data_IF_622461682999
#
_entry.id   IF_622461682999
#
_cell.length_a   1.000
_cell.length_b   1.000
_cell.length_c   1.000
_cell.angle_alpha   90.00
_cell.angle_beta   90.00
_cell.angle_gamma   90.00
#
_symmetry.space_group_name_H-M   'P 1'
#
loop_
_entity.id
_entity.type
_entity.pdbx_description
1 polymer ?
#
# COMPACT_ATOMS: atom_id res chain seq x y z
N UNK A 1 -4.88 -17.77 -47.73
CA UNK A 1 -4.34 -16.29 -47.62
C UNK A 1 -4.83 -15.93 -46.02
N UNK A 2 -4.54 -15.66 -45.58
CA UNK A 2 -4.83 -14.55 -44.79
C UNK A 2 -4.64 -13.03 -45.12
N UNK A 3 -6.05 -12.02 -44.57
CA UNK A 3 -5.70 -10.36 -44.70
C UNK A 3 -6.23 -10.22 -43.04
N UNK A 4 -4.95 -9.69 -42.39
CA UNK A 4 -5.28 -8.70 -41.24
C UNK A 4 -4.01 -7.75 -41.49
N UNK A 5 -4.15 -6.74 -41.23
CA UNK A 5 -3.97 -5.78 -40.08
C UNK A 5 -5.24 -5.04 -39.22
N UNK A 6 -5.02 -5.08 -38.43
CA UNK A 6 -6.07 -3.64 -37.40
C UNK A 6 -5.88 -2.62 -37.89
N UNK A 7 -6.87 -1.99 -38.29
CA UNK A 7 -6.59 -0.39 -38.76
C UNK A 7 -7.01 0.50 -37.03
N UNK A 8 -6.14 1.29 -36.24
CA UNK A 8 -6.28 2.29 -35.30
C UNK A 8 -6.94 3.17 -35.54
N UNK A 9 -8.56 3.09 -35.67
CA UNK A 9 -9.23 3.98 -35.21
C UNK A 9 -9.17 5.02 -34.25
N UNK A 10 -7.73 5.81 -34.38
CA UNK A 10 -7.78 6.34 -32.77
C UNK A 10 -7.58 8.12 -32.75
N UNK A 11 -8.67 8.49 -33.09
CA UNK A 11 -9.28 9.75 -33.45
C UNK A 11 -10.27 9.94 -33.16
N UNK A 12 -10.54 10.89 -32.39
CA UNK A 12 -12.12 11.72 -32.14
C UNK A 12 -12.33 10.97 -30.83
N UNK A 13 -11.64 10.56 -29.25
CA UNK A 13 -12.09 10.72 -28.37
C UNK A 13 -11.51 11.62 -27.34
N UNK A 14 -11.39 12.76 -27.75
CA UNK A 14 -11.18 14.36 -26.98
C UNK A 14 -12.60 14.58 -25.70
N UNK A 15 -13.42 13.46 -25.60
CA UNK A 15 -14.34 13.73 -24.60
C UNK A 15 -13.40 14.64 -23.40
N UNK A 16 -14.19 15.61 -22.97
CA UNK A 16 -13.45 16.61 -22.15
C UNK A 16 -13.44 15.77 -21.22
N UNK A 17 -12.27 16.08 -19.81
CA UNK A 17 -12.36 15.46 -18.66
C UNK A 17 -12.21 16.36 -17.62
N UNK A 18 -12.76 16.14 -16.05
CA UNK A 18 -12.74 17.28 -14.91
C UNK A 18 -11.09 16.77 -14.52
N UNK A 19 -10.70 17.83 -13.90
CA UNK A 19 -9.69 17.85 -13.52
C UNK A 19 -9.40 17.83 -12.02
N UNK A 20 -8.89 17.37 -11.49
CA UNK A 20 -8.89 16.81 -10.38
C UNK A 20 -7.74 16.91 -9.20
N UNK A 21 -7.43 17.76 -8.07
CA UNK A 21 -6.43 17.42 -7.22
C UNK A 21 -6.37 16.10 -6.41
N UNK A 22 -5.83 14.94 -6.02
CA UNK A 22 -5.78 14.10 -5.84
C UNK A 22 -4.94 13.95 -4.44
N UNK A 23 -5.75 14.26 -3.43
CA UNK A 23 -4.90 13.78 -1.89
C UNK A 23 -4.85 12.34 -1.82
N UNK A 24 -3.83 11.61 -1.67
CA UNK A 24 -4.01 9.96 -1.54
C UNK A 24 -3.45 9.64 -0.13
N UNK A 25 -3.38 8.38 -0.03
CA UNK A 25 -2.75 7.76 1.35
C UNK A 25 -2.16 6.14 1.08
N UNK A 26 -0.92 6.29 0.75
CA UNK A 26 0.11 5.11 0.17
C UNK A 26 1.77 4.90 0.51
N UNK A 27 2.03 4.09 1.44
CA UNK A 27 3.63 4.71 2.31
C UNK A 27 4.58 3.95 1.96
N UNK A 28 5.79 3.90 2.94
CA UNK A 28 6.25 3.84 3.67
C UNK A 28 7.49 4.48 4.01
N UNK A 29 8.36 4.13 5.10
CA UNK A 29 8.40 3.53 6.72
C UNK A 29 9.09 4.24 7.66
N UNK A 30 9.26 3.41 8.81
CA UNK A 30 10.41 3.56 9.62
C UNK A 30 10.76 4.31 10.76
N UNK A 31 10.68 3.01 11.73
CA UNK A 31 11.30 3.54 13.56
C UNK A 31 11.66 2.21 14.14
N UNK A 32 12.78 1.65 13.80
CA UNK A 32 13.42 0.57 14.59
C UNK A 32 13.39 0.81 16.27
N UNK A 33 12.16 0.67 16.54
CA UNK A 33 12.27 0.00 18.33
C UNK A 33 12.42 -1.36 18.33
N UNK A 34 13.07 -1.77 19.63
CA UNK A 34 13.67 -3.06 19.24
C UNK A 34 12.71 -3.89 20.22
N UNK A 35 11.57 -4.94 19.02
CA UNK A 35 10.98 -5.57 19.83
C UNK A 35 11.93 -6.98 20.96
N UNK A 36 11.74 -6.39 22.27
CA UNK A 36 12.24 -7.85 23.22
C UNK A 36 11.35 -8.91 23.18
N UNK A 37 11.41 -9.66 22.54
CA UNK A 37 10.33 -11.19 22.74
C UNK A 37 10.98 -11.43 24.27
N UNK A 38 9.79 -11.73 24.86
CA UNK A 38 9.53 -12.37 26.20
C UNK A 38 9.07 -13.83 25.91
N UNK A 39 10.16 -14.40 25.64
CA UNK A 39 10.46 -15.75 25.60
C UNK A 39 9.41 -16.77 27.09
N UNK A 40 8.70 -17.59 26.90
CA UNK A 40 7.80 -18.09 27.98
C UNK A 40 8.35 -19.23 28.51
N UNK A 41 8.54 -19.10 29.88
CA UNK A 41 9.28 -20.08 30.69
C UNK A 41 9.66 -21.28 30.63
N UNK A 42 10.04 -22.79 30.57
CA UNK A 42 9.97 -23.69 31.68
C UNK A 42 11.68 -23.77 32.43
N UNK A 43 11.14 -23.85 33.71
CA UNK A 43 11.89 -24.72 34.70
C UNK A 43 11.69 -25.90 34.03
N UNK A 44 12.56 -26.84 35.00
CA UNK A 44 13.99 -27.03 36.17
C UNK A 44 15.23 -27.39 35.40
N UNK A 45 16.18 -27.30 36.54
CA UNK A 45 17.81 -27.70 36.21
C UNK A 45 18.02 -28.80 36.33
N UNK A 46 19.28 -29.19 35.63
CA UNK A 46 19.91 -30.22 36.33
C UNK A 46 21.08 -30.11 35.37
N UNK A 47 22.44 -29.95 36.01
CA UNK A 47 23.80 -29.97 35.55
C UNK A 47 24.42 -31.40 35.41
N UNK A 48 25.20 -31.44 34.01
CA UNK A 48 26.29 -32.14 34.00
C UNK A 48 27.34 -31.53 32.78
N UNK A 49 28.45 -31.54 33.14
CA UNK A 49 29.73 -31.00 32.24
C UNK A 49 30.20 -31.61 31.91
N UNK A 50 31.09 -31.45 30.95
CA UNK A 50 32.33 -32.04 30.39
C UNK A 50 32.44 -33.52 29.09
N UNK A 51 32.22 -33.05 28.19
CA UNK A 51 33.13 -33.59 26.69
C UNK A 51 33.79 -32.84 26.14
N UNK A 52 34.81 -33.22 25.91
CA UNK A 52 36.03 -32.06 24.86
C UNK A 52 36.30 -32.62 23.80
N UNK A 53 36.90 -31.31 23.23
CA UNK A 53 38.23 -31.12 22.32
C UNK A 53 37.63 -32.02 20.52
N UNK A 54 36.76 -31.50 19.91
CA UNK A 54 36.38 -31.62 18.23
C UNK A 54 36.50 -30.13 17.62
N UNK A 55 36.09 -29.21 17.88
CA UNK A 55 35.24 -28.12 17.59
C UNK A 55 35.87 -27.10 16.85
N UNK A 56 37.06 -26.63 17.12
CA UNK A 56 37.33 -25.29 16.67
C UNK A 56 37.72 -25.48 15.31
N UNK A 57 38.03 -26.31 14.38
CA UNK A 57 38.08 -26.46 13.27
C UNK A 57 37.06 -25.48 12.12
N UNK A 58 35.94 -26.02 12.97
CA UNK A 58 34.38 -25.98 11.97
C UNK A 58 33.78 -24.97 12.53
N UNK A 59 34.14 -24.05 13.71
CA UNK A 59 33.65 -23.16 14.37
C UNK A 59 33.78 -21.99 13.20
N UNK A 60 35.39 -21.32 13.28
CA UNK A 60 36.17 -20.78 12.11
C UNK A 60 35.26 -20.42 10.91
N UNK A 61 35.16 -21.88 10.37
CA UNK A 61 34.80 -21.44 8.88
C UNK A 61 33.36 -21.51 8.82
N UNK A 62 32.57 -21.54 9.75
CA UNK A 62 31.30 -21.21 10.28
C UNK A 62 31.25 -19.47 9.93
N UNK A 63 31.83 -18.94 10.87
CA UNK A 63 32.27 -17.81 11.11
C UNK A 63 32.66 -16.66 10.22
N UNK A 64 33.44 -17.45 8.67
CA UNK A 64 34.32 -16.77 7.76
C UNK A 64 33.02 -16.82 6.75
N UNK A 65 32.20 -17.62 6.63
CA UNK A 65 31.25 -17.95 5.44
C UNK A 65 29.89 -17.26 6.13
N UNK A 66 29.30 -16.84 7.31
CA UNK A 66 28.82 -15.52 7.32
C UNK A 66 29.51 -14.51 7.46
N UNK A 67 30.46 -13.97 7.63
CA UNK A 67 31.01 -12.17 7.26
C UNK A 67 30.72 -12.13 5.62
N UNK A 68 31.35 -13.51 5.24
CA UNK A 68 31.53 -12.90 3.35
C UNK A 68 29.98 -12.64 2.61
N UNK A 69 28.56 -13.63 3.53
CA UNK A 69 27.90 -13.27 3.22
C UNK A 69 27.00 -12.32 3.40
N UNK A 70 27.77 -11.21 4.86
CA UNK A 70 26.89 -10.06 5.08
C UNK A 70 27.81 -9.33 4.20
N UNK A 71 29.56 -9.21 3.94
CA UNK A 71 29.77 -7.90 3.06
C UNK A 71 28.96 -8.31 1.41
N UNK A 72 28.70 -9.68 0.96
CA UNK A 72 28.00 -9.54 0.00
C UNK A 72 26.91 -8.68 -0.14
N UNK A 73 26.09 -8.66 0.85
CA UNK A 73 24.65 -8.52 0.80
C UNK A 73 25.12 -6.67 1.32
N UNK A 74 25.85 -6.41 1.72
CA UNK A 74 26.36 -4.85 1.83
C UNK A 74 26.69 -4.28 0.33
N UNK A 75 27.51 -4.76 -0.34
CA UNK A 75 27.68 -4.52 -1.68
C UNK A 75 26.72 -4.94 -2.54
N UNK A 76 25.70 -5.52 -2.53
CA UNK A 76 24.50 -5.79 -3.17
C UNK A 76 23.64 -4.62 -2.64
N UNK A 77 23.50 -3.89 -1.44
CA UNK A 77 22.93 -3.10 -0.97
C UNK A 77 23.31 -1.73 -1.73
N UNK A 78 24.30 -1.33 -1.34
CA UNK A 78 25.20 -0.28 -1.89
C UNK A 78 25.16 -0.19 -3.52
N UNK A 79 25.64 -1.42 -4.24
CA UNK A 79 25.16 -1.28 -5.37
C UNK A 79 23.89 -1.07 -5.75
N UNK A 80 22.74 -1.13 -5.13
CA UNK A 80 21.34 -0.90 -5.42
C UNK A 80 21.44 0.43 -5.17
N UNK A 81 21.51 1.26 -4.17
CA UNK A 81 21.76 2.43 -3.77
C UNK A 81 22.11 3.33 -4.70
N UNK A 82 23.76 2.84 -5.36
CA UNK A 82 24.41 4.08 -6.44
C UNK A 82 23.72 3.53 -7.81
N UNK A 83 22.93 2.54 -8.01
CA UNK A 83 22.24 2.07 -9.08
C UNK A 83 20.72 3.32 -8.79
N UNK A 84 20.61 3.58 -7.83
CA UNK A 84 19.66 4.90 -7.59
C UNK A 84 19.87 6.01 -7.43
N UNK A 85 21.43 6.37 -7.37
CA UNK A 85 21.97 7.61 -7.64
C UNK A 85 22.35 8.04 -9.05
N UNK A 86 22.74 6.96 -10.24
CA UNK A 86 22.98 6.95 -11.24
C UNK A 86 21.97 7.07 -12.57
N UNK A 87 20.67 7.11 -11.98
CA UNK A 87 19.91 8.04 -12.79
C UNK A 87 19.78 9.57 -12.29
N UNK A 88 20.50 10.52 -13.57
CA UNK A 88 20.91 11.47 -13.68
C UNK A 88 20.05 12.61 -12.55
N UNK A 89 20.72 14.00 -12.35
CA UNK A 89 20.28 14.91 -11.67
C UNK A 89 19.49 15.98 -13.01
N UNK A 90 18.58 15.61 -13.98
CA UNK A 90 17.83 16.58 -14.43
C UNK A 90 16.30 16.43 -13.28
N UNK A 91 16.57 17.97 -13.17
CA UNK A 91 15.56 18.13 -11.67
C UNK A 91 14.04 18.35 -12.53
N UNK A 92 13.18 17.14 -11.75
CA UNK A 92 11.70 17.18 -12.58
C UNK A 92 11.29 18.49 -12.43
N UNK A 93 11.28 19.41 -13.36
CA UNK A 93 10.16 20.15 -13.78
C UNK A 93 8.57 20.29 -13.13
N UNK A 94 7.69 18.57 -12.47
CA UNK A 94 6.81 19.24 -11.90
C UNK A 94 6.90 18.43 -10.66
N UNK A 95 8.10 18.66 -9.73
CA UNK A 95 8.04 17.87 -8.95
C UNK A 95 7.72 19.00 -7.66
N UNK A 96 7.46 20.11 -7.50
CA UNK A 96 6.03 21.14 -7.08
C UNK A 96 4.92 20.55 -7.36
N UNK A 97 4.31 19.65 -7.91
CA UNK A 97 3.46 18.93 -8.14
C UNK A 97 2.71 17.41 -7.52
N UNK A 98 3.50 16.93 -6.86
CA UNK A 98 3.31 15.49 -6.44
C UNK A 98 4.48 15.55 -5.35
N UNK A 99 4.29 14.24 -4.42
CA UNK A 99 5.40 13.69 -3.09
C UNK A 99 4.42 13.56 -1.96
N UNK A 100 5.54 13.60 -0.92
CA UNK A 100 4.71 12.97 0.29
C UNK A 100 4.37 14.59 1.12
N UNK A 101 3.54 15.02 1.74
CA UNK A 101 3.25 16.09 2.81
C UNK A 101 3.95 15.66 3.72
N UNK A 102 4.91 16.76 4.33
CA UNK A 102 5.96 15.87 5.14
C UNK A 102 4.94 16.43 6.64
N UNK A 103 5.32 15.62 7.93
CA UNK A 103 3.68 15.55 8.90
C UNK A 103 3.90 17.20 9.53
N UNK A 104 4.97 18.31 9.96
CA UNK A 104 5.10 19.63 10.07
C UNK A 104 3.85 20.32 9.32
N UNK A 105 3.64 20.35 8.28
CA UNK A 105 2.90 21.03 7.26
C UNK A 105 1.14 20.39 7.27
N UNK A 106 0.98 19.09 7.96
CA UNK A 106 -0.32 19.03 7.73
C UNK A 106 -0.96 19.39 8.98
N UNK A 107 -0.67 20.85 9.64
CA UNK A 107 -1.21 21.30 10.11
C UNK A 107 -1.53 22.51 10.12
N UNK A 108 -2.78 22.75 10.22
CA UNK A 108 -3.61 24.18 9.63
C UNK A 108 -2.88 25.69 10.29
N UNK A 109 -1.58 26.28 9.69
CA UNK A 109 -1.24 27.46 9.79
C UNK A 109 -2.43 28.42 9.95
N UNK A 110 -3.24 28.44 8.97
CA UNK A 110 -4.75 29.38 8.93
C UNK A 110 -5.70 28.59 8.92
N UNK A 111 -6.72 28.91 9.37
CA UNK A 111 -8.03 28.43 9.21
C UNK A 111 -8.77 28.47 8.14
N UNK A 112 -8.97 27.04 7.43
CA UNK A 112 -9.29 27.25 6.07
C UNK A 112 -10.64 26.57 5.84
N UNK A 113 -11.36 27.47 4.74
CA UNK A 113 -12.48 27.18 4.34
C UNK A 113 -12.65 25.49 3.48
N UNK A 114 -13.58 24.78 4.95
CA UNK A 114 -14.03 23.38 4.47
C UNK A 114 -15.03 23.46 3.42
N UNK A 115 -15.42 24.44 2.79
CA UNK A 115 -16.03 24.25 1.39
C UNK A 115 -15.34 23.93 0.17
N UNK A 116 -13.74 24.72 0.35
CA UNK A 116 -13.33 23.76 -1.05
C UNK A 116 -12.91 22.62 -1.44
N UNK A 117 -13.53 21.44 -0.69
CA UNK A 117 -13.13 20.21 -0.35
C UNK A 117 -14.16 19.33 -0.72
N UNK A 118 -14.51 19.21 -1.53
CA UNK A 118 -15.38 18.11 -2.81
C UNK A 118 -15.43 16.78 -2.43
N UNK A 119 -16.44 16.05 -1.87
CA UNK A 119 -16.54 14.50 -1.73
C UNK A 119 -16.56 14.01 -3.20
N UNK A 120 -15.93 12.70 -3.31
CA UNK A 120 -15.82 11.76 -4.36
C UNK A 120 -17.11 11.38 -4.64
N UNK A 121 -18.41 11.53 -3.76
CA UNK A 121 -19.61 11.03 -4.24
C UNK A 121 -20.80 12.29 -4.62
N UNK A 122 -19.94 13.32 -4.65
CA UNK A 122 -20.70 14.16 -5.44
C UNK A 122 -20.35 15.15 -6.44
N UNK A 123 -19.32 14.25 -7.01
CA UNK A 123 -18.65 14.58 -8.26
C UNK A 123 -20.11 13.77 -9.73
N UNK A 124 -20.21 15.00 -9.63
CA UNK A 124 -21.70 15.06 -11.01
C UNK A 124 -21.37 15.72 -12.20
N UNK A 125 -22.34 16.12 -13.21
CA UNK A 125 -21.51 16.77 -14.82
C UNK A 125 -21.51 17.79 -14.57
N UNK A 126 -22.18 18.40 -13.56
CA UNK A 126 -21.77 19.77 -13.38
C UNK A 126 -20.46 20.71 -13.04
N UNK A 127 -19.35 19.65 -12.82
CA UNK A 127 -18.01 19.60 -12.38
C UNK A 127 -17.08 19.57 -13.48
N UNK A 128 -18.18 18.93 -14.65
CA UNK A 128 -17.08 18.37 -15.76
C UNK A 128 -16.03 19.59 -16.15
N UNK A 129 -15.27 19.27 -16.65
CA UNK A 129 -13.68 20.43 -16.86
C UNK A 129 -13.32 21.02 -15.54
N UNK A 130 -13.77 21.40 -14.62
CA UNK A 130 -13.19 22.38 -13.41
C UNK A 130 -12.08 21.56 -12.94
N UNK A 131 -11.61 22.55 -11.94
CA UNK A 131 -10.49 21.90 -10.96
C UNK A 131 -11.72 21.70 -9.79
N UNK A 132 -11.47 20.85 -9.33
CA UNK A 132 -11.63 20.22 -7.57
C UNK A 132 -11.08 20.05 -6.44
N UNK A 133 -10.71 20.25 -5.47
CA UNK A 133 -9.76 19.52 -4.53
C UNK A 133 -10.81 18.36 -4.00
N UNK A 134 -10.10 17.73 -3.75
CA UNK A 134 -10.49 16.20 -3.31
C UNK A 134 -9.74 15.15 -1.95
N UNK A 135 -9.51 14.71 -0.99
CA UNK A 135 -8.72 13.97 -0.69
C UNK A 135 -9.60 12.48 0.00
N UNK A 136 -8.65 11.63 -0.56
CA UNK A 136 -9.42 10.28 -0.42
C UNK A 136 -8.56 9.13 0.08
N UNK A 137 -8.74 8.48 -0.52
CA UNK A 137 -7.49 6.80 -0.20
C UNK A 137 -7.24 6.38 -1.61
N UNK A 138 -5.85 5.76 -1.79
CA UNK A 138 -5.99 5.25 -3.30
C UNK A 138 -6.71 3.86 -2.76
N UNK A 139 -7.11 2.77 -4.26
CA UNK A 139 -7.31 1.11 -3.72
C UNK A 139 -6.41 0.61 -4.99
N UNK A 140 -7.03 0.92 -6.43
CA UNK A 140 -6.11 0.49 -7.22
C UNK A 140 -5.61 1.38 -7.92
N UNK A 141 -4.02 1.34 -8.44
CA UNK A 141 -3.99 2.27 -9.19
C UNK A 141 -3.84 1.96 -11.00
N UNK A 142 -4.95 2.20 -11.34
CA UNK A 142 -5.16 2.03 -12.60
C UNK A 142 -4.84 3.68 -13.75
N UNK A 143 -5.24 2.92 -14.96
CA UNK A 143 -5.01 4.42 -15.78
C UNK A 143 -6.91 4.39 -16.04
N UNK A 144 -7.25 5.87 -15.34
CA UNK A 144 -8.97 6.55 -15.11
C UNK A 144 -8.86 7.66 -16.35
N UNK A 145 -10.16 7.98 -15.73
CA UNK A 145 -11.05 9.32 -16.59
C UNK A 145 -10.52 10.10 -16.26
N UNK A 146 -10.00 10.46 -15.13
CA UNK A 146 -10.03 11.69 -13.87
C UNK A 146 -8.55 11.95 -14.62
N UNK A 147 -8.43 13.37 -14.79
CA UNK A 147 -7.08 14.13 -15.05
C UNK A 147 -6.24 14.76 -13.88
N UNK A 148 -5.59 14.06 -13.68
CA UNK A 148 -4.87 14.80 -12.12
C UNK A 148 -3.72 16.03 -12.23
N UNK A 149 -3.88 17.17 -11.94
CA UNK A 149 -2.89 17.96 -11.98
C UNK A 149 -2.03 18.24 -10.96
N UNK A 150 -2.52 17.77 -9.79
CA UNK A 150 -1.71 18.10 -8.47
C UNK A 150 -1.54 16.64 -7.36
N UNK A 151 -0.59 15.83 -7.29
CA UNK A 151 -0.71 14.51 -6.22
C UNK A 151 0.01 14.69 -5.08
N UNK A 152 -0.66 14.99 -4.14
CA UNK A 152 0.85 15.13 -2.70
C UNK A 152 -0.03 13.80 -1.80
N UNK A 153 0.68 13.15 -0.88
CA UNK A 153 0.57 11.95 -0.37
C UNK A 153 0.50 12.47 0.84
N UNK A 154 -1.06 11.79 1.62
CA UNK A 154 -0.92 12.29 3.39
C UNK A 154 -0.63 10.55 4.34
N UNK A 155 -1.26 9.90 4.05
CA UNK A 155 -1.70 9.52 5.42
C UNK A 155 -0.30 8.05 5.86
N UNK A 156 0.52 8.12 5.57
CA UNK A 156 1.19 7.07 4.68
C UNK A 156 0.52 6.52 3.48
N UNK A 157 -0.53 5.50 3.39
CA UNK A 157 -0.47 3.97 4.18
C UNK A 157 0.47 2.87 3.51
N UNK A 158 0.73 1.93 3.96
CA UNK A 158 1.75 0.22 3.73
C UNK A 158 1.28 -0.25 2.38
N UNK A 159 2.31 -1.01 1.30
CA UNK A 159 2.23 -1.17 0.51
C UNK A 159 2.14 -3.02 0.20
N UNK A 160 2.58 -4.07 0.85
CA UNK A 160 2.55 -5.25 1.07
C UNK A 160 1.17 -5.43 2.20
N UNK A 161 0.18 -4.87 1.95
CA UNK A 161 -1.34 -4.72 2.83
C UNK A 161 -1.25 -6.47 3.54
N UNK A 162 -1.53 -6.00 4.52
CA UNK A 162 -2.04 -7.89 5.06
C UNK A 162 -3.25 -8.44 4.86
N UNK A 163 -4.26 -7.69 4.06
CA UNK A 163 -5.87 -8.50 3.31
C UNK A 163 -5.84 -6.95 2.33
N UNK A 164 -6.10 -7.85 1.52
CA UNK A 164 -7.07 -6.98 0.18
C UNK A 164 -8.18 -6.06 0.63
N UNK A 165 -9.07 -4.93 0.47
CA UNK A 165 -10.10 -4.78 0.54
C UNK A 165 -10.88 -5.43 -0.51
N UNK A 166 -10.73 -5.82 -1.42
CA UNK A 166 -11.25 -6.30 -2.91
C UNK A 166 -11.58 -7.14 -2.51
N UNK A 167 -10.64 -8.28 -1.86
CA UNK A 167 -10.89 -9.59 -1.50
C UNK A 167 -11.60 -10.12 0.16
N UNK A 168 -11.41 -8.94 0.62
CA UNK A 168 -12.62 -8.95 1.71
C UNK A 168 -13.99 -8.67 1.84
N UNK A 169 -14.02 -7.99 0.16
CA UNK A 169 -15.57 -7.36 0.15
C UNK A 169 -16.50 -8.30 -0.83
N UNK A 170 -15.95 -8.90 -1.13
CA UNK A 170 -16.29 -10.15 -2.18
C UNK A 170 -17.50 -11.10 -1.39
N UNK A 171 -18.91 -11.22 -1.68
CA UNK A 171 -19.77 -11.81 -1.08
C UNK A 171 -19.50 -13.86 -1.36
N UNK A 172 -19.33 -14.66 -0.15
CA UNK A 172 -19.59 -15.74 -0.57
C UNK A 172 -19.94 -16.25 -1.47
N UNK A 173 -20.88 -16.07 -2.25
CA UNK A 173 -21.81 -16.39 -3.45
C UNK A 173 -20.46 -16.55 -4.63
N UNK A 174 -20.05 -15.11 -5.04
CA UNK A 174 -19.26 -14.93 -5.86
C UNK A 174 -17.70 -15.87 -5.74
N UNK A 175 -17.52 -16.22 -4.95
CA UNK A 175 -16.28 -17.29 -4.55
C UNK A 175 -16.78 -18.70 -5.06
N UNK A 176 -17.98 -19.14 -3.96
CA UNK A 176 -18.66 -20.29 -4.94
C UNK A 176 -19.09 -20.52 -6.79
N UNK A 177 -19.40 -19.73 -7.27
CA UNK A 177 -19.67 -19.41 -8.39
C UNK A 177 -18.11 -18.97 -9.00
N UNK A 178 -16.73 -18.71 -9.14
CA UNK A 178 -15.93 -18.86 -9.01
C UNK A 178 -15.12 -19.92 -9.69
N UNK A 179 -15.34 -20.74 -8.03
CA UNK A 179 -14.70 -21.85 -7.94
C UNK A 179 -15.26 -22.92 -9.21
N UNK A 180 -16.78 -22.52 -9.17
CA UNK A 180 -17.28 -23.37 -10.29
C UNK A 180 -16.64 -22.83 -12.04
N UNK A 181 -16.47 -21.76 -12.21
CA UNK A 181 -15.97 -21.44 -13.34
C UNK A 181 -14.53 -22.00 -13.20
N UNK A 182 -13.82 -22.17 -12.38
CA UNK A 182 -12.46 -22.99 -11.95
C UNK A 182 -11.67 -21.92 -11.93
N UNK A 183 -11.93 -20.66 -11.18
CA UNK A 183 -11.02 -19.36 -10.97
C UNK A 183 -10.97 -19.32 -9.21
N UNK A 184 -9.72 -19.27 -8.87
CA UNK A 184 -9.56 -20.39 -7.71
C UNK A 184 -9.71 -18.40 -6.80
N UNK A 185 -10.62 -17.73 -6.57
CA UNK A 185 -10.46 -16.21 -5.78
C UNK A 185 -9.94 -16.67 -4.72
N UNK A 186 -9.19 -15.79 -3.52
CA UNK A 186 -8.74 -15.30 -2.38
C UNK A 186 -10.18 -15.20 -1.11
N UNK A 187 -9.86 -16.52 -0.09
CA UNK A 187 -11.17 -15.89 0.58
C UNK A 187 -10.27 -15.45 2.09
N UNK A 188 -11.02 -14.16 2.37
CA UNK A 188 -10.29 -13.79 3.50
C UNK A 188 -11.14 -14.41 4.93
N UNK A 189 -10.43 -15.13 6.20
CA UNK A 189 -11.46 -16.21 7.06
C UNK A 189 -11.35 -14.95 8.05
N UNK A 190 -12.47 -15.09 8.91
CA UNK A 190 -12.80 -14.37 9.66
C UNK A 190 -12.02 -14.18 10.56
N UNK A 191 -10.88 -14.62 11.10
CA UNK A 191 -10.16 -14.68 12.69
C UNK A 191 -8.63 -13.98 11.66
N UNK A 192 -8.50 -13.67 10.64
CA UNK A 192 -7.63 -13.18 9.24
C UNK A 192 -8.76 -11.20 9.38
N UNK A 193 -9.75 -11.03 9.14
CA UNK A 193 -10.78 -10.09 9.40
C UNK A 193 -10.98 -9.26 10.82
N UNK A 194 -10.87 -10.17 11.92
CA UNK A 194 -10.83 -9.80 13.05
C UNK A 194 -9.67 -9.23 13.50
N UNK A 195 -8.26 -9.95 13.45
CA UNK A 195 -6.69 -9.76 13.75
C UNK A 195 -6.91 -7.88 12.82
N UNK A 196 -7.19 -8.02 11.55
CA UNK A 196 -7.10 -6.59 11.01
C UNK A 196 -8.10 -5.98 10.61
N UNK A 197 -8.88 -5.61 11.48
CA UNK A 197 -10.45 -5.08 11.73
C UNK A 197 -10.45 -3.70 11.41
N UNK A 198 -8.83 -3.12 11.34
CA UNK A 198 -8.93 -1.56 10.80
C UNK A 198 -9.20 -2.00 9.29
N UNK A 199 -8.76 -2.62 8.71
CA UNK A 199 -9.09 -2.70 7.33
C UNK A 199 -10.07 -3.07 6.81
N UNK A 200 -10.43 -4.57 7.21
CA UNK A 200 -12.01 -4.72 7.31
C UNK A 200 -13.33 -4.10 7.47
N UNK A 201 -12.49 -3.02 8.61
CA UNK A 201 -14.33 -1.74 8.32
C UNK A 201 -14.26 -0.94 7.31
N UNK A 202 -13.20 -0.85 6.45
CA UNK A 202 -12.85 -0.15 5.00
C UNK A 202 -13.88 -0.79 4.04
N UNK A 203 -14.18 -1.96 4.18
CA UNK A 203 -15.05 -2.41 2.92
C UNK A 203 -16.33 -1.76 3.16
N UNK A 204 -17.20 -1.56 1.98
CA UNK A 204 -18.52 -1.06 1.70
C UNK A 204 -19.45 -1.62 2.50
N UNK A 205 -19.52 -3.04 2.67
CA UNK A 205 -20.53 -3.59 3.67
C UNK A 205 -20.22 -3.38 5.34
N UNK A 206 -19.02 -3.53 5.79
CA UNK A 206 -19.15 -2.84 6.91
C UNK A 206 -18.94 -1.35 7.04
N UNK A 207 -19.04 -0.41 6.06
CA UNK A 207 -19.32 0.65 6.30
C UNK A 207 -20.79 1.13 6.08
N UNK A 208 -21.31 0.25 5.21
CA UNK A 208 -22.80 0.32 5.28
C UNK A 208 -23.67 0.04 6.42
N UNK A 209 -23.12 -1.19 7.48
CA UNK A 209 -23.75 -1.87 8.23
C UNK A 209 -23.57 -0.52 9.48
N UNK A 210 -22.82 -0.16 9.69
CA UNK A 210 -22.49 0.26 11.08
C UNK A 210 -23.17 2.20 10.87
N UNK A 211 -23.12 2.33 9.19
CA UNK A 211 -23.90 3.98 9.40
C UNK A 211 -25.53 3.96 9.39
N UNK A 212 -25.76 2.54 9.14
CA UNK A 212 -27.61 2.19 9.00
C UNK A 212 -27.58 2.35 10.69
N UNK A 213 -27.17 1.20 11.29
CA UNK A 213 -26.75 1.32 12.74
C UNK A 213 -26.87 2.46 13.63
N UNK A 214 -25.64 3.40 13.09
CA UNK A 214 -25.78 4.85 14.35
C UNK A 214 -27.25 5.19 13.42
N UNK A 215 -27.70 5.37 12.24
CA UNK A 215 -28.92 5.67 12.30
C UNK A 215 -29.83 5.04 12.78
N UNK A 216 -29.76 4.47 13.08
CA UNK A 216 -31.25 3.64 14.05
C UNK A 216 -30.84 3.76 15.65
N UNK A 217 -29.84 3.90 15.61
CA UNK A 217 -29.28 4.32 17.74
C UNK A 217 -29.97 5.53 17.68
N UNK A 218 -31.10 5.87 17.45
CA UNK A 218 -31.38 7.45 17.78
C UNK A 218 -33.02 7.05 18.23
#
# INVERSE_FOLDING_TARGET
>A
MLPSPRENNRSHLNATRPNILVLVDDYEEGCQCSTKNQTTRPFPWRVDEELSKSISKKAAKKEAAKQEKLRRRQEAALASAASSIAIGEEEDPLAAKYGNVPLYELQSKEETDLSEWTRVGDLSEGLKDKEVLIRGRAQTTRAVEVQVRKLHCISKAMPTLPINIEDAARSEKEIEEALQAGEQLVRVNQDTRLNYRVLDMRTPANQGIFYISMKLAV
#
